data_IF_005586114560
#
_entry.id   IF_005586114560
#
_cell.length_a   1.000
_cell.length_b   1.000
_cell.length_c   1.000
_cell.angle_alpha   90.00
_cell.angle_beta   90.00
_cell.angle_gamma   90.00
#
_symmetry.space_group_name_H-M   'P 1'
#
loop_
_entity.id
_entity.type
_entity.pdbx_description
1 polymer ?
#
# COMPACT_ATOMS: atom_id res chain seq x y z
N UNK A 1 34.45 55.98 -21.61
CA UNK A 1 33.44 55.05 -21.35
C UNK A 1 33.80 54.22 -22.29
N UNK A 2 34.00 52.59 -21.75
CA UNK A 2 33.62 51.49 -21.52
C UNK A 2 33.95 50.84 -20.43
N UNK A 3 34.73 50.17 -18.91
CA UNK A 3 34.76 49.07 -18.31
C UNK A 3 34.28 48.00 -18.81
N UNK A 4 35.44 46.95 -18.99
CA UNK A 4 34.81 45.64 -19.12
C UNK A 4 34.78 45.06 -17.97
N UNK A 5 33.33 44.62 -17.03
CA UNK A 5 32.77 43.96 -15.98
C UNK A 5 33.30 42.76 -15.96
N UNK A 6 34.59 42.44 -15.26
CA UNK A 6 34.95 40.72 -15.24
C UNK A 6 33.90 40.16 -14.46
N UNK A 7 33.15 38.66 -15.05
CA UNK A 7 32.03 37.93 -14.90
C UNK A 7 33.05 37.06 -14.06
N UNK A 8 32.64 37.32 -12.69
CA UNK A 8 33.14 35.67 -11.57
C UNK A 8 32.41 34.40 -11.98
N UNK A 9 32.85 33.49 -12.85
CA UNK A 9 32.04 32.35 -12.68
C UNK A 9 32.45 31.70 -11.19
N UNK A 10 31.96 31.43 -10.20
CA UNK A 10 32.04 30.58 -9.10
C UNK A 10 32.41 29.15 -9.55
N UNK A 11 33.46 28.69 -10.01
CA UNK A 11 33.72 27.12 -9.67
C UNK A 11 33.20 26.59 -8.52
N UNK A 12 32.42 25.55 -8.38
CA UNK A 12 31.45 24.96 -7.69
C UNK A 12 32.66 23.91 -7.43
N UNK A 13 33.32 23.29 -6.00
CA UNK A 13 34.62 22.24 -6.25
C UNK A 13 33.52 21.30 -5.94
N UNK A 14 34.64 20.58 -6.90
CA UNK A 14 34.04 18.65 -6.83
C UNK A 14 33.72 17.87 -6.01
N UNK A 15 34.40 18.26 -5.15
CA UNK A 15 34.19 17.70 -3.55
C UNK A 15 32.76 17.97 -2.90
N UNK A 16 32.21 18.51 -3.10
CA UNK A 16 30.90 19.43 -2.78
C UNK A 16 29.93 19.15 -3.78
N UNK A 17 30.47 18.41 -4.90
CA UNK A 17 29.19 18.00 -6.10
C UNK A 17 29.26 16.14 -5.41
N UNK A 18 30.13 15.53 -4.93
CA UNK A 18 30.03 14.67 -4.18
C UNK A 18 29.31 14.48 -3.38
N UNK A 19 29.33 15.37 -2.21
CA UNK A 19 28.72 15.80 -1.09
C UNK A 19 26.98 15.81 -1.19
N UNK A 20 26.79 16.68 -1.90
CA UNK A 20 25.82 16.43 -2.43
C UNK A 20 25.08 15.85 -2.84
N UNK A 21 25.59 14.39 -4.26
CA UNK A 21 24.80 13.48 -4.62
C UNK A 21 24.45 12.52 -3.85
N UNK A 22 25.13 11.84 -2.09
CA UNK A 22 25.65 11.27 -1.32
C UNK A 22 24.35 11.44 -0.57
N UNK A 23 23.60 12.89 -0.47
CA UNK A 23 23.22 13.23 0.39
C UNK A 23 21.30 12.89 0.00
N UNK A 24 21.04 12.74 -0.81
CA UNK A 24 19.94 12.86 -1.96
C UNK A 24 19.34 11.42 -1.96
N UNK A 25 20.34 10.18 -1.63
CA UNK A 25 19.87 9.42 -1.80
C UNK A 25 19.17 8.35 -0.56
N UNK A 26 18.89 8.92 0.43
CA UNK A 26 18.49 8.39 2.00
C UNK A 26 16.95 8.66 1.70
N UNK A 27 16.01 9.33 0.49
CA UNK A 27 14.64 9.65 0.55
C UNK A 27 14.11 8.40 -0.40
N UNK A 28 14.94 7.44 -0.85
CA UNK A 28 13.83 6.66 -1.77
C UNK A 28 13.76 5.33 -1.17
N UNK A 29 13.18 5.22 -0.62
CA UNK A 29 12.78 3.85 0.20
C UNK A 29 11.24 4.06 1.37
N UNK A 30 10.45 4.64 0.55
CA UNK A 30 8.69 3.93 1.02
C UNK A 30 7.92 3.58 -0.17
N UNK A 31 8.29 2.37 -0.72
CA UNK A 31 7.43 1.40 -1.74
C UNK A 31 6.18 1.48 -0.91
N UNK A 32 5.39 1.77 -0.75
CA UNK A 32 3.54 1.85 -0.46
C UNK A 32 3.00 0.59 -1.48
N UNK A 33 3.06 -0.49 -0.64
CA UNK A 33 2.09 -1.89 -1.37
C UNK A 33 1.03 -1.39 -1.77
N UNK A 34 1.15 -1.57 -3.48
CA UNK A 34 -0.19 -1.41 -3.96
C UNK A 34 -1.48 -2.15 -3.25
N UNK A 35 -2.59 -2.09 -3.40
CA UNK A 35 -3.42 -3.00 -3.07
C UNK A 35 -3.62 -3.96 -4.15
N UNK A 36 -4.10 -5.15 -3.26
CA UNK A 36 -3.91 -6.44 -4.69
C UNK A 36 -5.57 -6.89 -4.51
N UNK A 37 -5.97 -6.44 -3.61
CA UNK A 37 -7.73 -6.53 -3.38
C UNK A 37 -8.70 -4.91 -3.32
N UNK A 38 -9.58 -5.62 -3.77
CA UNK A 38 -10.73 -4.50 -3.97
C UNK A 38 -11.33 -4.17 -2.88
N UNK A 39 -11.81 -5.39 -2.42
CA UNK A 39 -12.69 -5.31 -0.76
C UNK A 39 -12.01 -6.49 0.37
N UNK A 40 -11.68 -5.88 1.30
CA UNK A 40 -11.76 -6.71 2.75
C UNK A 40 -12.91 -6.51 3.49
N UNK A 41 -14.10 -8.00 3.76
CA UNK A 41 -14.80 -7.48 5.06
C UNK A 41 -14.67 -8.93 5.93
N UNK A 42 -14.58 -8.00 6.94
CA UNK A 42 -14.06 -8.49 8.29
C UNK A 42 -15.08 -7.88 9.45
N UNK A 43 -14.50 -9.21 10.39
CA UNK A 43 -15.20 -9.39 11.75
C UNK A 43 -16.79 -9.48 11.76
N UNK A 44 -16.94 -10.21 10.30
CA UNK A 44 -18.01 -10.28 10.36
C UNK A 44 -18.66 -12.29 10.87
N UNK A 45 -20.00 -12.68 11.10
CA UNK A 45 -20.41 -13.69 10.69
C UNK A 45 -20.72 -14.47 9.51
N UNK A 46 -20.15 -14.70 8.54
CA UNK A 46 -20.44 -15.18 7.35
C UNK A 46 -20.60 -16.65 7.14
N UNK A 47 -22.08 -16.96 6.55
CA UNK A 47 -22.57 -17.92 6.19
C UNK A 47 -21.85 -18.47 4.72
N UNK A 48 -21.11 -19.60 4.48
CA UNK A 48 -20.81 -20.19 3.32
C UNK A 48 -21.74 -21.21 2.54
N UNK A 49 -21.80 -21.03 1.35
CA UNK A 49 -22.62 -22.90 0.70
C UNK A 49 -21.46 -23.43 0.41
N UNK A 50 -20.82 -23.64 0.75
CA UNK A 50 -19.42 -24.97 0.64
C UNK A 50 -20.09 -25.88 0.71
N UNK A 51 -18.99 -27.29 0.60
CA UNK A 51 -19.68 -28.66 1.04
C UNK A 51 -19.63 -29.07 2.95
N UNK A 52 -19.03 -27.91 3.69
CA UNK A 52 -18.86 -27.74 4.86
C UNK A 52 -20.34 -26.87 6.13
N UNK A 53 -20.84 -26.46 5.08
CA UNK A 53 -21.27 -24.75 5.35
C UNK A 53 -20.83 -24.28 6.12
N UNK A 54 -19.46 -24.06 6.15
CA UNK A 54 -18.51 -23.53 7.12
C UNK A 54 -19.22 -21.81 7.30
N UNK A 55 -18.78 -21.45 8.55
CA UNK A 55 -19.18 -19.71 9.23
C UNK A 55 -18.03 -19.88 9.08
N UNK A 56 -17.84 -18.15 8.38
CA UNK A 56 -16.68 -17.53 8.30
C UNK A 56 -16.43 -16.21 9.25
N UNK A 57 -15.03 -15.87 9.33
CA UNK A 57 -15.30 -14.26 10.00
C UNK A 57 -14.69 -13.00 8.94
N UNK A 58 -14.03 -13.32 7.89
CA UNK A 58 -13.63 -12.47 6.59
C UNK A 58 -13.94 -13.28 5.44
N UNK A 59 -13.98 -12.40 4.36
CA UNK A 59 -13.71 -12.12 2.92
C UNK A 59 -12.98 -11.33 2.30
N UNK A 60 -12.81 -11.85 0.87
CA UNK A 60 -11.69 -10.90 0.10
C UNK A 60 -12.52 -11.05 -0.96
N UNK A 61 -12.95 -9.89 -2.11
CA UNK A 61 -13.24 -9.48 -3.17
C UNK A 61 -12.01 -9.17 -4.02
N UNK A 62 -11.84 -9.71 -4.99
CA UNK A 62 -11.46 -9.06 -6.59
C UNK A 62 -11.62 -9.46 -7.96
N UNK A 63 -12.16 -8.30 -8.72
CA UNK A 63 -12.61 -8.46 -9.98
C UNK A 63 -13.64 -8.92 -9.89
N UNK A 64 -14.81 -8.59 -8.76
CA UNK A 64 -15.79 -8.85 -8.32
C UNK A 64 -16.25 -10.19 -8.03
N UNK A 65 -15.38 -11.01 -7.76
CA UNK A 65 -15.38 -12.10 -7.37
C UNK A 65 -14.61 -12.72 -5.78
N UNK A 66 -15.41 -13.85 -5.07
CA UNK A 66 -14.60 -13.94 -4.06
C UNK A 66 -13.36 -14.94 -3.90
N UNK A 67 -12.08 -14.92 -3.71
CA UNK A 67 -10.86 -15.02 -3.94
C UNK A 67 -10.36 -15.58 -2.60
N UNK A 68 -10.86 -14.89 -1.22
CA UNK A 68 -10.39 -15.92 -0.34
C UNK A 68 -11.36 -15.65 0.70
N UNK A 69 -11.66 -16.91 1.58
CA UNK A 69 -13.30 -16.69 2.90
C UNK A 69 -11.62 -17.19 4.25
N UNK A 70 -12.39 -17.13 5.04
CA UNK A 70 -11.32 -17.28 6.91
C UNK A 70 -11.37 -16.48 7.64
N UNK A 71 -10.51 -16.45 8.50
CA UNK A 71 -10.25 -15.74 9.62
C UNK A 71 -9.94 -14.10 9.07
N UNK A 72 -10.31 -12.78 10.06
CA UNK A 72 -9.66 -11.68 9.99
C UNK A 72 -8.41 -11.95 9.99
N UNK A 73 -7.64 -12.24 11.22
CA UNK A 73 -6.28 -12.22 10.85
C UNK A 73 -5.31 -13.12 10.00
N UNK A 74 -5.92 -13.43 9.37
CA UNK A 74 -4.93 -14.33 7.98
C UNK A 74 -5.30 -13.55 7.02
N UNK A 75 -6.57 -13.06 7.20
CA UNK A 75 -6.83 -12.37 5.76
C UNK A 75 -6.37 -10.66 5.52
N UNK A 76 -6.20 -10.40 6.66
CA UNK A 76 -5.69 -9.09 6.67
C UNK A 76 -3.85 -9.12 6.85
N UNK A 77 -3.03 -10.41 6.74
CA UNK A 77 -1.67 -10.17 6.72
C UNK A 77 -1.17 -10.50 5.32
N UNK A 78 -2.15 -11.08 4.51
CA UNK A 78 -1.92 -12.00 3.22
C UNK A 78 -2.61 -10.65 2.11
N UNK A 79 -4.33 -9.94 2.18
CA UNK A 79 -4.11 -9.10 1.51
C UNK A 79 -4.35 -7.14 1.73
N UNK A 80 -3.95 -6.31 0.86
CA UNK A 80 -4.55 -5.01 1.38
C UNK A 80 -5.57 -4.70 0.34
N UNK A 81 -6.72 -4.11 0.48
CA UNK A 81 -7.63 -4.07 -0.04
C UNK A 81 -7.78 -2.55 0.10
N UNK A 82 -7.89 -2.44 -1.43
CA UNK A 82 -8.69 -0.83 -1.13
C UNK A 82 -9.99 0.08 -0.48
N UNK A 83 -10.63 -1.24 -0.74
CA UNK A 83 -11.79 -0.81 0.58
C UNK A 83 -11.67 -2.01 2.12
N UNK A 84 -11.74 -1.66 2.96
CA UNK A 84 -11.72 -2.43 3.85
C UNK A 84 -13.43 -2.12 4.65
N UNK A 85 -14.21 -2.67 4.64
CA UNK A 85 -15.33 -2.80 5.56
C UNK A 85 -15.33 -3.87 6.99
N UNK A 86 -15.14 -3.35 8.19
CA UNK A 86 -15.68 -4.35 9.14
C UNK A 86 -17.02 -4.20 9.52
N UNK A 87 -17.63 -5.27 9.92
CA UNK A 87 -18.72 -5.89 9.90
C UNK A 87 -19.27 -5.87 11.23
N UNK A 88 -18.28 -5.48 12.11
CA UNK A 88 -18.72 -5.34 13.59
C UNK A 88 -19.67 -6.63 14.25
N UNK A 89 -19.23 -7.91 13.84
CA UNK A 89 -19.88 -9.22 14.11
C UNK A 89 -21.35 -9.27 13.58
N UNK A 90 -21.83 -8.36 12.72
CA UNK A 90 -23.17 -9.02 11.74
C UNK A 90 -22.83 -10.14 10.85
N UNK A 91 -23.93 -10.24 10.82
CA UNK A 91 -24.07 -11.78 9.73
C UNK A 91 -24.31 -11.28 8.30
N UNK A 92 -23.44 -12.10 7.46
CA UNK A 92 -23.27 -11.83 6.11
C UNK A 92 -23.90 -13.03 5.26
N UNK A 93 -24.94 -13.43 4.59
CA UNK A 93 -25.40 -14.27 3.60
C UNK A 93 -24.88 -14.76 2.54
N UNK A 94 -25.27 -15.68 1.48
CA UNK A 94 -25.25 -15.51 -0.18
C UNK A 94 -25.96 -14.98 -0.77
#
# INVERSE_FOLDING_TARGET
MIQPSALKTNFIPIKTVCGLMLLLSVFSCQQKKEPNADLLVKNARIYTVNKQFAVAEAFVVRDGKIVAVGKTTDLEKNYLAKTVLDAAGKSVFP
#
